data_IF_320938749334
#
_entry.id   IF_320938749334
#
_cell.length_a   1.000
_cell.length_b   1.000
_cell.length_c   1.000
_cell.angle_alpha   90.00
_cell.angle_beta   90.00
_cell.angle_gamma   90.00
#
_symmetry.space_group_name_H-M   'P 1'
#
loop_
_entity.id
_entity.type
_entity.pdbx_description
1 polymer ?
#
# COMPACT_ATOMS: atom_id res chain seq x y z
N UNK A 1 42.07 22.34 54.08
CA UNK A 1 42.09 21.95 52.34
C UNK A 1 40.66 21.49 52.03
N UNK A 2 40.34 22.43 50.92
CA UNK A 2 39.33 22.29 50.12
C UNK A 2 39.01 24.03 49.32
N UNK A 3 39.34 23.93 48.13
CA UNK A 3 39.44 25.15 47.22
C UNK A 3 37.59 25.39 46.39
N UNK A 4 37.28 26.35 47.40
CA UNK A 4 36.09 26.80 45.93
C UNK A 4 36.10 27.65 45.09
N UNK A 5 35.89 26.94 43.92
CA UNK A 5 36.39 27.06 42.62
C UNK A 5 34.80 27.74 42.07
N UNK A 6 34.89 29.16 41.79
CA UNK A 6 33.95 29.93 40.85
C UNK A 6 33.73 29.32 39.70
N UNK A 7 32.74 28.99 38.91
CA UNK A 7 32.47 28.78 37.45
C UNK A 7 31.40 29.14 37.65
N UNK A 8 31.57 30.76 36.99
CA UNK A 8 30.70 31.87 35.90
C UNK A 8 30.34 30.78 34.44
N UNK A 9 29.58 30.07 34.50
CA UNK A 9 28.93 29.90 32.79
C UNK A 9 27.74 30.83 32.04
N UNK A 10 28.55 31.60 31.69
CA UNK A 10 27.74 32.47 30.69
C UNK A 10 27.65 31.68 29.20
N UNK A 11 26.82 30.87 28.84
CA UNK A 11 26.98 30.26 27.27
C UNK A 11 25.36 30.85 26.80
N UNK A 12 25.89 31.89 25.72
CA UNK A 12 24.79 31.86 24.60
C UNK A 12 23.25 31.67 24.36
N UNK A 13 22.28 32.44 24.40
CA UNK A 13 21.35 31.88 23.61
C UNK A 13 21.44 31.41 22.58
N UNK A 14 20.76 30.38 22.57
CA UNK A 14 20.31 28.96 21.39
C UNK A 14 18.99 29.64 20.73
N UNK A 15 18.82 30.77 19.91
CA UNK A 15 18.10 31.04 18.69
C UNK A 15 17.22 29.52 18.08
N UNK A 16 16.04 28.53 19.40
CA UNK A 16 15.87 27.94 18.25
C UNK A 16 15.00 28.75 16.47
N UNK A 17 15.44 28.81 15.60
CA UNK A 17 14.96 29.53 14.88
C UNK A 17 13.49 27.82 14.32
N UNK A 18 12.42 28.29 14.30
CA UNK A 18 11.63 27.12 14.11
C UNK A 18 11.72 27.26 12.64
N UNK A 19 11.93 25.66 12.23
CA UNK A 19 11.39 25.39 10.70
C UNK A 19 10.32 26.23 10.56
N UNK A 20 10.03 26.67 9.68
CA UNK A 20 8.67 26.78 8.95
C UNK A 20 8.19 25.59 8.49
N UNK A 21 7.37 24.81 8.63
CA UNK A 21 7.16 23.50 7.58
C UNK A 21 6.64 24.34 6.41
N UNK A 22 7.30 23.81 5.28
CA UNK A 22 6.90 24.48 4.11
C UNK A 22 5.76 24.22 3.71
N UNK A 23 4.39 23.97 3.64
CA UNK A 23 3.32 24.35 3.71
C UNK A 23 3.32 23.52 2.23
N UNK A 24 2.71 22.43 1.69
CA UNK A 24 2.85 21.82 0.89
C UNK A 24 2.08 22.73 -0.13
N UNK A 25 2.42 22.49 -1.40
CA UNK A 25 1.45 23.46 -2.65
C UNK A 25 0.26 23.02 -2.74
N UNK A 26 -0.47 23.62 -2.68
CA UNK A 26 -1.89 23.32 -3.18
C UNK A 26 -1.93 22.72 -4.49
N UNK A 27 -2.61 21.73 -4.44
CA UNK A 27 -2.23 21.32 -5.90
C UNK A 27 -4.22 21.07 -6.39
N UNK A 28 -3.98 21.83 -7.75
CA UNK A 28 -5.42 22.53 -8.32
C UNK A 28 -6.06 21.35 -9.12
N UNK A 29 -5.33 20.60 -9.58
CA UNK A 29 -5.62 19.45 -10.80
C UNK A 29 -4.53 18.29 -10.67
N UNK A 30 -5.48 17.11 -11.13
CA UNK A 30 -4.45 15.86 -11.42
C UNK A 30 -4.86 15.60 -12.95
N UNK A 31 -3.55 15.07 -13.74
CA UNK A 31 -3.85 14.98 -14.96
C UNK A 31 -3.10 13.46 -14.95
N UNK A 32 -4.35 12.13 -15.68
CA UNK A 32 -3.41 10.83 -16.13
C UNK A 32 -2.82 11.01 -17.82
N UNK A 33 -1.74 10.70 -17.76
CA UNK A 33 -1.22 10.14 -18.90
C UNK A 33 -1.00 8.85 -18.74
N UNK A 34 -2.00 8.56 -20.12
CA UNK A 34 -1.72 6.69 -20.02
C UNK A 34 -0.37 6.29 -20.47
N UNK A 35 -0.83 5.10 -21.18
CA UNK A 35 0.30 4.67 -21.82
C UNK A 35 -0.13 3.49 -22.87
N UNK A 36 1.26 3.75 -24.04
CA UNK A 36 0.62 2.50 -25.37
C UNK A 36 0.36 0.97 -25.15
N UNK A 37 -0.70 0.10 -25.17
CA UNK A 37 -0.87 -0.85 -25.22
C UNK A 37 0.10 -1.72 -25.72
N UNK A 38 0.20 -3.05 -24.94
CA UNK A 38 1.36 -3.63 -25.07
C UNK A 38 1.48 -3.99 -26.89
N UNK A 39 2.65 -4.42 -27.25
CA UNK A 39 2.84 -4.85 -28.79
C UNK A 39 3.35 -5.77 -29.20
N UNK A 40 3.79 -6.53 -28.05
CA UNK A 40 4.61 -8.07 -28.48
C UNK A 40 4.43 -8.66 -27.08
N UNK A 41 4.66 -10.37 -27.42
CA UNK A 41 4.32 -11.17 -26.02
C UNK A 41 5.44 -10.72 -24.64
N UNK A 42 6.19 -10.47 -25.31
CA UNK A 42 7.30 -9.91 -23.97
C UNK A 42 6.81 -8.69 -23.45
N UNK A 43 5.97 -7.92 -24.00
CA UNK A 43 5.37 -6.59 -23.03
C UNK A 43 4.10 -6.88 -22.65
N UNK A 44 3.37 -8.19 -23.38
CA UNK A 44 1.80 -8.78 -22.68
C UNK A 44 1.87 -9.57 -21.08
N UNK A 45 3.50 -9.89 -21.07
CA UNK A 45 3.40 -11.34 -19.83
C UNK A 45 3.93 -10.44 -19.08
N UNK A 46 4.50 -9.03 -19.19
CA UNK A 46 5.05 -8.49 -17.64
C UNK A 46 3.79 -7.39 -17.09
N UNK A 47 3.70 -7.23 -16.03
CA UNK A 47 2.64 -6.34 -15.02
C UNK A 47 3.83 -4.94 -14.90
N UNK A 48 4.08 -3.75 -15.92
CA UNK A 48 4.47 -2.62 -15.75
C UNK A 48 3.60 -1.88 -16.32
N UNK A 49 4.19 -0.56 -16.14
CA UNK A 49 3.74 0.20 -16.59
C UNK A 49 4.40 1.62 -16.80
N UNK A 50 4.17 2.42 -17.91
CA UNK A 50 5.69 4.04 -18.27
C UNK A 50 4.38 4.95 -18.12
N UNK A 51 2.99 4.58 -17.67
CA UNK A 51 2.30 5.91 -17.51
C UNK A 51 2.36 7.03 -16.49
N UNK A 52 2.38 7.79 -15.93
CA UNK A 52 2.33 9.47 -15.77
C UNK A 52 1.17 9.85 -14.73
N UNK A 53 1.44 10.70 -13.67
CA UNK A 53 0.99 11.59 -13.42
C UNK A 53 1.17 12.98 -13.25
N UNK A 54 0.51 13.96 -13.74
CA UNK A 54 1.00 15.38 -13.46
C UNK A 54 0.11 16.28 -12.89
N UNK A 55 0.80 16.73 -11.64
CA UNK A 55 0.36 17.33 -10.41
C UNK A 55 0.77 19.29 -10.69
N UNK A 56 -0.86 19.67 -11.19
CA UNK A 56 -0.92 21.12 -11.54
C UNK A 56 -0.80 21.92 -10.33
N UNK A 57 -0.23 22.92 -9.90
CA UNK A 57 -0.12 23.95 -8.66
C UNK A 57 -0.69 25.03 -9.05
N UNK A 58 -0.55 25.36 -10.61
CA UNK A 58 -1.05 26.71 -11.24
C UNK A 58 -1.56 25.57 -12.69
N UNK A 59 -2.01 26.68 -13.73
CA UNK A 59 -3.01 26.03 -14.93
C UNK A 59 -1.63 25.62 -15.92
N UNK A 60 -0.54 26.13 -15.45
CA UNK A 60 0.81 26.10 -16.45
C UNK A 60 2.08 25.44 -15.73
N UNK A 61 1.94 25.47 -14.12
CA UNK A 61 3.09 24.55 -13.33
C UNK A 61 2.29 23.44 -13.48
N UNK A 62 3.49 22.14 -13.28
CA UNK A 62 2.63 21.02 -13.02
C UNK A 62 4.16 20.08 -12.45
N UNK A 63 4.55 19.67 -11.49
CA UNK A 63 5.50 18.30 -11.54
C UNK A 63 5.09 16.44 -11.85
N UNK A 64 5.56 16.11 -12.36
CA UNK A 64 5.13 14.98 -13.29
C UNK A 64 6.21 14.04 -12.48
N UNK A 65 5.09 12.54 -12.20
CA UNK A 65 5.54 11.81 -11.51
C UNK A 65 5.39 10.04 -12.06
N UNK A 66 6.38 9.41 -12.08
CA UNK A 66 5.82 8.16 -12.65
C UNK A 66 5.05 7.38 -11.87
N UNK A 67 4.22 6.45 -12.54
CA UNK A 67 3.20 5.19 -12.10
C UNK A 67 3.84 4.02 -11.80
N UNK A 68 3.42 3.35 -10.75
CA UNK A 68 4.07 2.14 -11.13
C UNK A 68 3.15 1.38 -9.55
N UNK A 69 3.22 -0.01 -9.95
CA UNK A 69 2.48 -1.06 -9.24
C UNK A 69 3.02 -1.47 -7.92
N UNK A 70 2.18 -1.44 -6.97
CA UNK A 70 3.03 -1.21 -5.67
C UNK A 70 1.95 -2.71 -4.85
N UNK A 71 2.52 -4.09 -4.44
CA UNK A 71 1.53 -4.88 -3.95
C UNK A 71 1.48 -4.58 -2.74
N UNK A 72 -0.05 -4.68 -2.36
CA UNK A 72 -0.38 -3.70 -0.94
C UNK A 72 -0.43 -4.88 0.20
N UNK A 73 -0.24 -6.49 -0.40
CA UNK A 73 -0.39 -7.75 -0.18
C UNK A 73 -0.85 -9.10 -0.73
N UNK A 74 -0.30 -9.80 -0.28
CA UNK A 74 -0.35 -11.40 -1.16
C UNK A 74 -1.48 -12.61 -0.12
N UNK A 75 -2.41 -13.10 -0.77
CA UNK A 75 -3.23 -14.08 -0.57
C UNK A 75 -3.19 -15.15 0.64
N UNK A 76 -1.62 -14.76 0.89
CA UNK A 76 -0.62 -16.14 2.45
C UNK A 76 -0.25 -14.85 3.09
N UNK A 77 -0.60 -13.92 2.99
CA UNK A 77 -0.24 -12.87 4.25
C UNK A 77 -1.08 -12.34 5.02
N UNK A 78 -0.71 -12.39 6.13
CA UNK A 78 -1.48 -12.00 7.22
C UNK A 78 -1.56 -10.47 7.49
N UNK A 79 -2.80 -9.82 7.84
CA UNK A 79 -2.86 -8.09 7.76
C UNK A 79 -3.19 -8.11 8.93
N UNK A 80 -2.70 -7.16 9.46
CA UNK A 80 -3.04 -6.18 10.98
C UNK A 80 -2.67 -7.21 11.81
N UNK A 81 -4.04 -7.63 12.52
CA UNK A 81 -3.77 -8.39 13.54
C UNK A 81 -4.73 -9.71 13.62
N UNK A 82 -4.99 -10.20 12.37
CA UNK A 82 -5.33 -11.07 11.62
C UNK A 82 -4.54 -12.74 11.65
N UNK A 83 -4.81 -13.40 12.35
CA UNK A 83 -3.82 -14.42 12.33
C UNK A 83 -3.26 -15.36 11.59
N UNK A 84 -4.32 -15.39 10.44
CA UNK A 84 -4.66 -16.10 9.81
C UNK A 84 -4.44 -15.49 7.99
N UNK A 85 -4.37 -16.05 7.22
CA UNK A 85 -4.05 -15.85 5.76
C UNK A 85 -5.06 -15.03 5.17
N UNK A 86 -4.68 -13.33 4.40
CA UNK A 86 -5.70 -13.01 3.98
C UNK A 86 -6.93 -13.31 3.01
N UNK A 87 -6.74 -14.89 2.27
CA UNK A 87 -7.36 -15.54 1.31
C UNK A 87 -7.85 -16.46 1.96
N UNK A 88 -8.08 -16.77 3.61
CA UNK A 88 -8.57 -18.06 3.95
C UNK A 88 -9.70 -18.31 3.91
N UNK A 89 -10.27 -19.23 3.47
CA UNK A 89 -12.15 -19.52 3.69
C UNK A 89 -12.42 -19.83 4.70
N UNK A 90 -13.96 -19.27 4.95
CA UNK A 90 -14.71 -19.91 6.19
C UNK A 90 -16.18 -20.07 5.52
N UNK A 91 -16.38 -21.43 6.54
CA UNK A 91 -18.21 -21.45 6.50
C UNK A 91 -19.07 -19.96 6.93
N UNK A 92 -19.89 -20.56 7.30
CA UNK A 92 -20.95 -19.19 8.12
C UNK A 92 -21.37 -19.42 9.46
N UNK A 93 -20.42 -20.63 10.03
CA UNK A 93 -19.81 -20.42 11.98
C UNK A 93 -18.70 -19.94 11.86
N UNK A 94 -18.33 -19.20 10.74
CA UNK A 94 -16.60 -18.49 10.52
C UNK A 94 -15.42 -19.81 11.12
N UNK A 95 -15.95 -21.18 10.97
CA UNK A 95 -15.09 -22.55 10.80
C UNK A 95 -14.17 -22.23 9.29
N UNK A 96 -12.87 -22.48 9.52
CA UNK A 96 -12.13 -22.61 8.21
C UNK A 96 -12.60 -23.98 7.39
N UNK A 97 -12.68 -23.45 5.99
CA UNK A 97 -13.17 -24.49 5.08
C UNK A 97 -11.65 -25.17 5.06
N UNK A 98 -11.46 -26.70 5.14
CA UNK A 98 -10.46 -27.24 4.91
C UNK A 98 -10.53 -28.25 3.46
N UNK A 99 -8.92 -28.37 3.17
CA UNK A 99 -9.07 -29.68 1.97
C UNK A 99 -9.18 -30.58 2.32
N UNK A 100 -9.21 -31.42 1.49
CA UNK A 100 -9.10 -33.08 1.65
C UNK A 100 -7.82 -33.15 2.97
N UNK A 101 -6.74 -32.76 3.10
CA UNK A 101 -5.85 -32.75 3.80
C UNK A 101 -5.53 -32.06 5.20
N UNK A 102 -6.88 -31.83 5.35
CA UNK A 102 -7.22 -30.98 6.71
C UNK A 102 -6.50 -29.63 6.80
N UNK A 103 -5.87 -28.76 5.58
CA UNK A 103 -5.25 -27.60 5.63
C UNK A 103 -6.16 -26.88 5.15
N UNK A 104 -6.46 -25.49 5.75
CA UNK A 104 -7.31 -24.12 5.89
C UNK A 104 -6.69 -24.02 4.01
N UNK A 105 -8.15 -23.74 3.35
CA UNK A 105 -8.25 -23.12 1.91
C UNK A 105 -8.36 -22.28 1.67
N UNK A 106 -7.19 -21.08 0.99
CA UNK A 106 -6.82 -20.07 0.46
C UNK A 106 -7.11 -19.73 -0.65
N UNK A 107 -8.15 -18.64 -0.92
CA UNK A 107 -8.44 -18.59 -2.39
C UNK A 107 -7.20 -17.62 -3.01
N UNK A 108 -6.92 -18.21 -4.24
CA UNK A 108 -5.55 -17.61 -4.82
C UNK A 108 -6.21 -16.68 -6.13
N UNK A 109 -7.12 -16.35 -6.39
CA UNK A 109 -7.65 -16.02 -7.37
C UNK A 109 -8.39 -14.51 -6.95
N UNK A 110 -7.70 -13.29 -7.00
CA UNK A 110 -7.94 -12.01 -7.22
C UNK A 110 -8.71 -11.42 -8.71
N UNK A 111 -9.96 -10.93 -8.24
CA UNK A 111 -10.72 -10.88 -9.82
C UNK A 111 -11.21 -9.39 -9.70
N UNK A 112 -11.80 -8.83 -8.33
CA UNK A 112 -11.96 -7.40 -8.66
C UNK A 112 -12.43 -7.01 -6.96
N UNK A 113 -12.06 -5.58 -6.89
CA UNK A 113 -11.98 -5.04 -5.44
C UNK A 113 -12.99 -3.46 -5.42
N UNK A 114 -13.11 -3.27 -4.07
CA UNK A 114 -14.04 -2.01 -4.21
C UNK A 114 -13.40 -0.92 -3.21
N UNK A 115 -13.00 -0.43 -2.95
CA UNK A 115 -12.51 0.87 -1.79
C UNK A 115 -13.86 1.84 -1.37
N UNK A 116 -14.04 1.61 0.23
CA UNK A 116 -15.27 2.22 0.70
C UNK A 116 -14.36 3.35 1.67
N UNK A 117 -15.26 4.16 1.74
CA UNK A 117 -15.08 5.79 3.06
C UNK A 117 -16.40 5.48 3.64
N UNK A 118 -15.95 4.99 4.95
CA UNK A 118 -17.21 4.80 5.67
C UNK A 118 -16.39 5.51 7.18
N UNK A 119 -17.29 6.90 7.18
CA UNK A 119 -16.93 7.87 8.18
C UNK A 119 -15.63 8.21 8.24
N UNK A 120 -14.88 8.29 7.10
CA UNK A 120 -13.43 8.81 6.73
C UNK A 120 -12.60 7.64 7.16
N UNK A 121 -13.41 6.50 7.22
CA UNK A 121 -12.11 5.39 7.12
C UNK A 121 -12.40 4.76 6.11
N UNK A 122 -11.17 4.15 4.93
CA UNK A 122 -10.95 3.71 4.65
C UNK A 122 -11.14 2.22 4.24
N UNK A 123 -11.71 1.47 3.69
CA UNK A 123 -12.02 -0.49 3.94
C UNK A 123 -11.50 -0.28 2.01
N UNK A 124 -10.47 -1.66 2.03
CA UNK A 124 -10.36 -2.59 0.71
C UNK A 124 -10.88 -3.56 0.74
N UNK A 125 -11.93 -3.64 -0.17
CA UNK A 125 -13.13 -5.05 0.01
C UNK A 125 -12.00 -5.73 -1.32
N UNK A 126 -11.80 -6.87 -0.70
CA UNK A 126 -11.30 -7.55 -2.66
C UNK A 126 -12.41 -8.74 -2.30
N UNK A 127 -12.71 -9.12 -3.69
CA UNK A 127 -13.34 -10.32 -3.88
C UNK A 127 -12.09 -11.23 -4.91
N UNK A 128 -12.62 -12.68 -4.24
CA UNK A 128 -11.95 -13.87 -5.05
C UNK A 128 -12.47 -14.66 -5.41
N UNK A 129 -12.49 -14.97 -6.85
CA UNK A 129 -13.03 -15.72 -7.91
C UNK A 129 -13.51 -17.45 -7.12
N UNK A 130 -12.53 -18.11 -7.07
CA UNK A 130 -12.44 -19.62 -6.49
C UNK A 130 -11.06 -19.47 -6.49
N UNK A 131 -11.13 -21.33 -5.94
CA UNK A 131 -9.87 -21.81 -5.32
C UNK A 131 -9.43 -23.08 -6.55
N UNK A 132 -8.79 -22.63 -7.26
CA UNK A 132 -8.25 -23.75 -8.70
C UNK A 132 -7.54 -24.93 -7.59
N UNK A 133 -6.92 -24.72 -6.66
CA UNK A 133 -6.20 -25.59 -6.20
C UNK A 133 -6.02 -26.04 -5.00
N UNK A 134 -6.02 -27.37 -4.51
CA UNK A 134 -5.90 -27.70 -3.18
C UNK A 134 -4.46 -27.30 -2.51
N UNK A 135 -4.41 -27.32 -1.40
CA UNK A 135 -3.22 -26.47 -0.37
C UNK A 135 -1.51 -26.46 -1.06
N UNK A 136 -1.66 -27.90 -1.55
CA UNK A 136 -0.34 -28.42 -2.53
C UNK A 136 -0.56 -28.05 -3.93
N UNK A 137 -0.82 -27.53 -4.96
CA UNK A 137 -0.53 -26.87 -5.81
C UNK A 137 -1.00 -27.76 -6.80
N UNK A 138 -1.64 -28.91 -6.50
CA UNK A 138 -2.53 -29.89 -7.79
C UNK A 138 -3.93 -29.43 -7.99
N UNK A 139 -5.20 -29.93 -9.37
CA UNK A 139 -6.30 -29.62 -9.10
C UNK A 139 -6.50 -31.20 -9.22
N UNK A 140 -7.54 -31.48 -8.90
CA UNK A 140 -8.09 -32.99 -9.02
C UNK A 140 -7.64 -33.58 -10.34
#
# INVERSE_FOLDING_TARGET
MKKKISLSFILALATLQSLNAIEAPKIQKIEFIGMEAPKNIDEMSKMYTTAKVRLYTTDKDFTQHDLSYQTLFNVKDKIGTNTHPAGQLYNYKMEALLDPFKKPLISETPDSNSLLNIDGKLFLVNHFEYDPILSYGSSL
#
